data_IF_216112788199
#
_entry.id   IF_216112788199
#
_cell.length_a   1.000
_cell.length_b   1.000
_cell.length_c   1.000
_cell.angle_alpha   90.00
_cell.angle_beta   90.00
_cell.angle_gamma   90.00
#
_symmetry.space_group_name_H-M   'P 1'
#
loop_
_entity.id
_entity.type
_entity.pdbx_description
1 polymer ?
#
# COMPACT_ATOMS: atom_id res chain seq x y z
N UNK A 1 0.86 3.08 -12.57
CA UNK A 1 0.59 1.87 -11.49
C UNK A 1 -0.77 1.66 -10.81
N UNK A 2 -1.88 0.29 -10.98
CA UNK A 2 -2.99 0.58 -10.25
C UNK A 2 -2.43 0.16 -8.98
N UNK A 3 -3.28 -0.08 -7.64
CA UNK A 3 -3.01 -0.61 -6.72
C UNK A 3 -3.30 -2.38 -6.39
N UNK A 4 -4.17 -2.67 -7.60
CA UNK A 4 -4.59 -3.91 -7.92
C UNK A 4 -2.81 -4.61 -8.64
N UNK A 5 -2.32 -3.97 -9.38
CA UNK A 5 -1.21 -4.24 -9.88
C UNK A 5 0.09 -4.13 -9.05
N UNK A 6 -0.04 -3.34 -8.13
CA UNK A 6 1.24 -3.58 -7.01
C UNK A 6 0.95 -4.65 -6.17
N UNK A 7 0.12 -4.62 -5.78
CA UNK A 7 -0.78 -5.88 -5.19
C UNK A 7 -0.16 -7.38 -6.18
N UNK A 8 -0.51 -7.30 -7.16
CA UNK A 8 -0.18 -8.75 -7.98
C UNK A 8 1.45 -8.97 -7.75
N UNK A 9 2.30 -7.46 -7.88
CA UNK A 9 3.57 -7.89 -7.68
C UNK A 9 4.14 -8.43 -6.63
N UNK A 10 3.39 -8.23 -5.49
CA UNK A 10 4.32 -8.23 -4.45
C UNK A 10 3.42 -9.71 -3.98
N UNK A 11 2.52 -10.19 -4.61
CA UNK A 11 1.87 -11.34 -4.36
C UNK A 11 2.88 -12.29 -4.62
N UNK A 12 3.42 -12.00 -6.30
CA UNK A 12 4.05 -12.77 -7.09
C UNK A 12 5.50 -13.12 -6.50
N UNK A 13 6.16 -11.59 -5.79
CA UNK A 13 7.36 -12.51 -4.96
C UNK A 13 7.23 -12.94 -3.64
N UNK A 14 6.16 -12.73 -3.30
CA UNK A 14 6.41 -13.68 -1.84
C UNK A 14 5.64 -15.13 -2.16
N UNK A 15 5.45 -15.78 -3.60
CA UNK A 15 4.56 -16.95 -4.23
C UNK A 15 3.02 -16.83 -3.74
N UNK A 16 2.31 -15.69 -3.29
CA UNK A 16 1.00 -15.46 -2.61
C UNK A 16 -0.10 -16.11 -3.64
N UNK A 17 -1.02 -16.80 -3.66
CA UNK A 17 -1.89 -16.61 -4.41
C UNK A 17 -3.28 -16.04 -4.40
N UNK A 18 -3.69 -14.53 -4.59
CA UNK A 18 -3.85 -13.53 -4.64
C UNK A 18 -5.63 -13.40 -4.64
N UNK A 19 -6.21 -13.27 -3.77
CA UNK A 19 -7.65 -13.77 -3.60
C UNK A 19 -8.16 -12.18 -3.23
N UNK A 20 -8.09 -11.04 -3.78
CA UNK A 20 -8.49 -9.50 -3.38
C UNK A 20 -9.80 -9.67 -2.92
N UNK A 21 -10.55 -9.45 -2.08
CA UNK A 21 -11.88 -8.50 -1.75
C UNK A 21 -12.04 -6.99 -1.52
N UNK A 22 -12.54 -7.11 -2.61
CA UNK A 22 -13.30 -5.54 -2.98
C UNK A 22 -14.21 -4.76 -2.21
N UNK A 23 -14.01 -3.81 -1.01
CA UNK A 23 -15.11 -3.25 -0.21
C UNK A 23 -15.74 -2.02 -1.09
N UNK A 24 -16.87 -1.23 -0.51
CA UNK A 24 -17.73 0.17 -1.34
C UNK A 24 -16.11 0.77 -1.46
N UNK A 25 -16.08 1.99 -1.91
CA UNK A 25 -15.65 3.14 -1.74
C UNK A 25 -15.60 3.60 -0.05
N UNK A 26 -14.82 4.19 0.21
CA UNK A 26 -14.39 4.83 1.37
C UNK A 26 -14.88 6.47 1.21
N UNK A 27 -15.63 7.57 2.29
CA UNK A 27 -16.02 8.39 1.81
C UNK A 27 -15.03 9.34 1.50
N UNK A 28 -14.53 10.53 0.81
CA UNK A 28 -13.58 11.57 0.43
C UNK A 28 -12.31 10.43 0.57
N UNK A 29 -12.03 9.37 -0.45
CA UNK A 29 -11.13 8.77 -0.61
C UNK A 29 -10.43 9.48 -2.10
N UNK A 30 -9.33 9.95 -2.44
CA UNK A 30 -9.05 10.38 -3.73
C UNK A 30 -8.78 8.97 -4.50
N UNK A 31 -9.93 8.60 -5.66
CA UNK A 31 -9.68 7.57 -6.68
C UNK A 31 -8.50 7.40 -7.63
N UNK A 32 -8.44 8.60 -8.15
CA UNK A 32 -7.06 8.89 -8.93
C UNK A 32 -6.37 9.67 -8.48
N UNK A 33 -4.99 10.00 -8.28
CA UNK A 33 -3.80 10.47 -7.36
C UNK A 33 -2.32 10.26 -8.85
N UNK A 34 -1.91 11.06 -9.04
CA UNK A 34 -0.80 11.07 -9.83
C UNK A 34 -0.06 11.47 -10.21
N UNK A 35 1.26 12.04 -10.09
CA UNK A 35 2.00 13.05 -10.14
C UNK A 35 3.36 12.69 -10.86
N UNK A 36 3.88 14.26 -11.88
CA UNK A 36 4.85 14.03 -12.68
C UNK A 36 6.17 14.33 -11.87
N UNK A 37 7.21 13.72 -12.18
CA UNK A 37 8.42 13.80 -11.61
C UNK A 37 9.10 14.74 -12.21
N UNK A 38 8.80 15.40 -13.43
CA UNK A 38 9.93 16.19 -14.34
C UNK A 38 10.35 17.32 -13.73
N UNK A 39 9.42 18.09 -12.96
CA UNK A 39 10.11 19.20 -12.07
C UNK A 39 11.28 18.79 -11.34
N UNK A 40 11.81 17.78 -10.60
CA UNK A 40 11.97 17.20 -9.55
C UNK A 40 13.73 16.99 -10.93
N UNK A 41 12.98 16.19 -11.91
CA UNK A 41 14.30 15.78 -12.73
C UNK A 41 14.92 17.13 -13.71
N UNK A 42 14.37 18.10 -13.93
CA UNK A 42 14.84 19.41 -14.12
C UNK A 42 15.47 20.07 -13.19
N UNK A 43 15.19 20.64 -12.56
CA UNK A 43 15.64 20.86 -11.24
C UNK A 43 16.92 20.51 -10.24
N UNK A 44 16.66 18.88 -9.66
CA UNK A 44 17.25 18.48 -8.84
C UNK A 44 18.06 17.32 -9.32
N UNK A 45 17.63 17.45 -11.09
CA UNK A 45 18.84 16.42 -12.07
C UNK A 45 18.96 14.96 -11.03
N UNK A 46 17.04 15.32 -10.62
CA UNK A 46 16.74 13.30 -10.01
C UNK A 46 17.07 12.33 -11.09
N UNK A 47 16.78 11.30 -10.88
CA UNK A 47 16.86 9.77 -11.75
C UNK A 47 16.51 8.72 -10.71
N UNK A 48 15.73 8.45 -11.22
CA UNK A 48 15.60 7.00 -10.76
C UNK A 48 16.55 5.99 -10.55
N UNK A 49 17.13 5.19 -9.06
CA UNK A 49 18.32 4.40 -9.11
C UNK A 49 17.49 3.04 -9.18
N UNK A 50 16.85 2.86 -8.72
CA UNK A 50 16.57 1.03 -8.94
C UNK A 50 14.64 0.98 -9.25
N UNK A 51 14.50 0.00 -10.26
CA UNK A 51 13.13 0.01 -10.46
C UNK A 51 12.47 -0.77 -9.60
N UNK A 52 11.09 -0.65 -9.59
CA UNK A 52 9.50 -1.01 -8.26
C UNK A 52 10.16 -2.15 -8.10
N UNK A 53 10.03 -3.59 -8.91
CA UNK A 53 9.98 -4.57 -8.86
C UNK A 53 11.43 -5.03 -8.03
N UNK A 54 12.51 -4.26 -8.37
CA UNK A 54 13.86 -4.43 -7.70
C UNK A 54 13.69 -4.07 -6.15
N UNK A 55 12.93 -3.11 -5.84
CA UNK A 55 12.42 -2.77 -4.38
C UNK A 55 12.00 -3.11 -3.80
N UNK A 56 10.63 -3.83 -4.22
CA UNK A 56 9.64 -5.06 -3.99
C UNK A 56 10.38 -6.10 -3.42
N UNK A 57 11.41 -6.48 -4.09
CA UNK A 57 12.04 -7.82 -3.90
C UNK A 57 12.86 -7.65 -2.69
N UNK A 58 13.76 -6.29 -2.34
CA UNK A 58 14.45 -6.53 -1.88
C UNK A 58 13.64 -5.97 -0.03
N UNK A 59 12.72 -5.44 -0.11
CA UNK A 59 11.94 -5.26 0.73
C UNK A 59 11.26 -6.67 1.85
N UNK A 60 10.78 -7.29 0.96
CA UNK A 60 10.36 -8.75 0.89
C UNK A 60 11.36 -9.69 1.79
N UNK A 61 12.54 -9.55 1.19
CA UNK A 61 13.66 -10.53 1.74
C UNK A 61 14.54 -10.02 2.95
N UNK A 62 14.38 -8.76 3.39
CA UNK A 62 13.97 -7.79 4.39
C UNK A 62 13.03 -8.66 5.43
N UNK A 63 11.95 -8.06 4.88
CA UNK A 63 10.84 -8.81 6.13
C UNK A 63 10.84 -10.36 6.13
N UNK A 64 11.28 -10.86 4.97
CA UNK A 64 11.08 -13.11 5.26
C UNK A 64 12.74 -12.81 6.36
N UNK A 65 14.08 -12.05 6.18
CA UNK A 65 14.94 -11.96 7.84
C UNK A 65 14.85 -11.38 8.68
N UNK A 66 13.61 -10.95 8.88
CA UNK A 66 13.23 -9.88 10.07
C UNK A 66 12.42 -10.33 10.82
N UNK A 67 11.67 -11.44 10.38
CA UNK A 67 10.35 -11.72 10.67
C UNK A 67 9.16 -10.89 10.23
N UNK A 68 7.52 -11.15 10.08
CA UNK A 68 6.83 -10.33 10.35
C UNK A 68 6.29 -10.23 11.37
N UNK A 69 5.71 -8.95 12.03
CA UNK A 69 5.23 -8.28 13.16
C UNK A 69 4.06 -8.91 13.08
N UNK A 70 3.36 -9.22 14.32
CA UNK A 70 1.94 -9.19 14.53
C UNK A 70 1.24 -7.53 14.65
N UNK A 71 0.27 -7.71 14.22
CA UNK A 71 -0.24 -6.13 14.32
C UNK A 71 -1.52 -6.22 15.49
N UNK A 72 -1.59 -5.75 16.51
CA UNK A 72 -2.42 -5.78 17.56
C UNK A 72 -3.19 -4.11 17.32
N UNK A 73 -4.51 -4.25 17.45
CA UNK A 73 -5.29 -3.11 17.62
C UNK A 73 -5.12 -2.76 19.31
N UNK A 74 -4.39 -1.64 19.77
CA UNK A 74 -4.46 -1.71 20.52
C UNK A 74 -4.93 -0.11 21.59
N UNK A 75 -5.63 0.36 20.45
CA UNK A 75 -6.70 1.87 20.25
C UNK A 75 -7.82 1.56 19.78
N UNK A 76 -8.49 1.81 20.57
CA UNK A 76 -9.59 1.95 20.01
C UNK A 76 -10.34 3.67 18.94
N UNK A 77 -11.00 3.70 18.00
CA UNK A 77 -11.49 4.96 17.03
C UNK A 77 -11.96 5.66 17.89
N UNK A 78 -11.38 6.61 18.75
CA UNK A 78 -12.40 7.89 19.29
C UNK A 78 -13.39 8.46 18.77
N UNK A 79 -13.54 8.43 17.40
CA UNK A 79 -14.22 9.05 16.54
C UNK A 79 -15.22 8.28 15.64
N UNK A 80 -16.25 7.35 15.79
CA UNK A 80 -16.83 6.54 15.10
C UNK A 80 -18.10 7.35 14.80
N UNK A 81 -18.65 7.87 13.44
CA UNK A 81 -19.95 8.25 12.53
C UNK A 81 -20.04 8.09 11.56
N UNK A 82 -20.65 8.44 11.09
CA UNK A 82 -21.17 8.05 9.40
C UNK A 82 -20.16 8.60 8.16
N UNK A 83 -19.40 9.28 8.55
CA UNK A 83 -17.96 8.97 7.91
C UNK A 83 -16.87 8.35 7.74
N UNK A 84 -16.89 7.88 8.94
CA UNK A 84 -15.97 6.61 9.73
C UNK A 84 -15.93 5.65 8.16
N UNK A 85 -14.60 4.91 7.88
CA UNK A 85 -14.63 4.10 6.75
C UNK A 85 -15.01 2.95 7.19
N UNK A 86 -15.95 2.41 6.74
CA UNK A 86 -16.68 0.57 7.34
C UNK A 86 -15.03 -0.03 7.53
N UNK A 87 -13.60 -0.19 7.32
CA UNK A 87 -12.83 -1.18 7.10
C UNK A 87 -12.38 -0.67 8.89
N UNK A 88 -12.55 0.70 9.34
CA UNK A 88 -11.59 1.04 10.42
C UNK A 88 -12.72 0.81 11.15
N UNK A 89 -14.00 1.27 11.02
CA UNK A 89 -14.98 0.28 11.60
C UNK A 89 -15.69 -0.80 12.86
N UNK A 90 -15.29 -1.68 11.38
CA UNK A 90 -15.49 -3.03 11.64
C UNK A 90 -14.23 -3.88 11.55
N UNK A 91 -13.15 -2.85 11.99
CA UNK A 91 -11.33 -3.60 12.08
C UNK A 91 -11.09 -4.48 11.44
N UNK A 92 -11.55 -4.43 10.25
CA UNK A 92 -10.94 -5.37 8.64
C UNK A 92 -10.00 -5.36 8.44
N UNK A 93 -8.67 -4.83 8.88
CA UNK A 93 -7.70 -4.76 8.83
C UNK A 93 -6.36 -4.72 9.96
#
# INVERSE_FOLDING_TARGET
>A
MSINELAKIIANELKFNLHPIYVPARPNEVKYATCSAEKARRILNYKTKVDLKTSIKRMVDYIKKDGAEEFEYNYDIEIINDKTPKTWKDKMI
#
